data_IF_024077826422
#
_entry.id   IF_024077826422
#
_cell.length_a   1.000
_cell.length_b   1.000
_cell.length_c   1.000
_cell.angle_alpha   90.00
_cell.angle_beta   90.00
_cell.angle_gamma   90.00
#
_symmetry.space_group_name_H-M   'P 1'
#
loop_
_entity.id
_entity.type
_entity.pdbx_description
1 polymer ?
#
# COMPACT_ATOMS: atom_id res chain seq x y z
N UNK A 1 -2.41 13.98 -0.18
CA UNK A 1 -2.65 12.84 -0.74
C UNK A 1 -4.37 12.44 0.12
N UNK A 2 -5.32 12.21 -0.40
CA UNK A 2 -6.67 12.00 0.34
C UNK A 2 -7.11 10.32 0.06
N UNK A 3 -6.35 9.61 0.73
CA UNK A 3 -6.47 7.95 0.62
C UNK A 3 -7.12 7.61 1.88
N UNK A 4 -8.09 7.22 2.23
CA UNK A 4 -8.74 7.10 3.37
C UNK A 4 -8.34 5.09 3.72
N UNK A 5 -7.73 5.01 4.37
CA UNK A 5 -7.42 3.57 4.70
C UNK A 5 -8.38 3.05 6.61
N UNK A 6 -9.44 1.76 5.99
CA UNK A 6 -10.06 1.26 6.92
C UNK A 6 -9.53 -0.01 7.50
N UNK A 7 -9.57 -0.28 8.77
CA UNK A 7 -8.38 -1.74 8.55
C UNK A 7 -9.95 -2.36 9.80
N UNK A 8 -10.14 -3.33 9.67
CA UNK A 8 -11.15 -4.63 9.90
C UNK A 8 -10.57 -4.80 11.63
N UNK A 9 -11.66 -4.55 12.37
CA UNK A 9 -10.68 -4.83 14.07
C UNK A 9 -11.09 -6.27 14.33
N UNK A 10 -10.75 -6.78 15.16
CA UNK A 10 -10.95 -7.78 15.44
C UNK A 10 -11.99 -7.91 16.66
N UNK A 11 -12.50 -8.85 16.89
CA UNK A 11 -13.18 -8.59 18.36
C UNK A 11 -13.36 -7.93 19.46
N UNK A 12 -11.75 -7.55 19.73
CA UNK A 12 -11.07 -6.88 20.92
C UNK A 12 -10.91 -5.72 21.04
N UNK A 13 -10.99 -5.15 19.43
CA UNK A 13 -11.06 -4.04 18.54
C UNK A 13 -9.49 -3.87 18.39
N UNK A 14 -8.63 -5.07 18.16
CA UNK A 14 -7.35 -4.80 17.98
C UNK A 14 -7.37 -4.92 15.99
N UNK A 15 -6.20 -4.44 15.85
CA UNK A 15 -5.56 -4.08 14.26
C UNK A 15 -5.91 -5.56 13.61
N UNK A 16 -6.21 -6.59 14.07
CA UNK A 16 -5.09 -8.34 14.02
C UNK A 16 -5.72 -9.16 12.97
N UNK A 17 -6.99 -8.70 12.07
CA UNK A 17 -8.16 -9.11 11.53
C UNK A 17 -7.46 -9.43 10.02
N UNK A 18 -6.34 -8.84 9.45
CA UNK A 18 -5.69 -8.90 8.42
C UNK A 18 -6.27 -8.32 7.08
N UNK A 19 -7.03 -7.30 6.80
CA UNK A 19 -7.10 -7.21 6.06
C UNK A 19 -7.72 -5.60 6.05
N UNK A 20 -6.92 -4.87 4.83
CA UNK A 20 -7.11 -3.22 4.81
C UNK A 20 -7.88 -3.07 3.44
N UNK A 21 -8.46 -1.70 3.45
CA UNK A 21 -9.32 -1.27 2.87
C UNK A 21 -9.12 0.09 2.46
N UNK A 22 -8.65 0.27 1.25
CA UNK A 22 -7.84 2.06 0.84
C UNK A 22 -8.83 2.53 -0.15
N UNK A 23 -9.19 3.55 0.16
CA UNK A 23 -10.87 4.27 -0.69
C UNK A 23 -10.24 5.69 -1.18
N UNK A 24 -10.54 6.15 -2.19
CA UNK A 24 -10.02 7.58 -2.42
C UNK A 24 -10.34 7.74 -3.87
N UNK A 25 -10.05 8.73 -4.55
CA UNK A 25 -10.00 9.43 -5.86
C UNK A 25 -8.99 8.04 -6.99
N UNK A 26 -9.20 8.12 -7.81
CA UNK A 26 -8.92 7.27 -8.56
C UNK A 26 -6.39 7.57 -8.40
N UNK A 27 -6.76 9.08 -8.90
CA UNK A 27 -5.27 9.57 -9.10
C UNK A 27 -4.65 9.29 -7.67
N UNK A 28 -5.00 9.17 -6.23
CA UNK A 28 -4.64 8.56 -5.12
C UNK A 28 -4.35 6.81 -4.77
N UNK A 29 -5.29 6.36 -5.56
CA UNK A 29 -4.53 4.93 -6.01
C UNK A 29 -3.43 4.90 -6.54
N UNK A 30 -3.43 5.02 -7.52
CA UNK A 30 -2.59 5.31 -8.82
C UNK A 30 -0.86 6.23 -8.02
N UNK A 31 -0.95 6.93 -7.37
CA UNK A 31 -0.02 7.05 -6.17
C UNK A 31 0.73 6.36 -5.65
N UNK A 32 -0.51 5.47 -5.02
CA UNK A 32 -0.11 4.05 -4.05
C UNK A 32 0.80 3.27 -4.78
N UNK A 33 0.00 2.75 -6.10
CA UNK A 33 1.01 1.92 -7.11
C UNK A 33 1.96 2.12 -7.66
N UNK A 34 2.27 3.44 -7.72
CA UNK A 34 3.77 4.00 -8.07
C UNK A 34 4.83 3.38 -7.77
N UNK A 35 4.87 3.21 -6.38
CA UNK A 35 6.13 2.83 -6.22
C UNK A 35 6.39 1.38 -5.87
N UNK A 36 5.29 0.35 -6.26
CA UNK A 36 5.34 -0.93 -6.23
C UNK A 36 6.01 -1.12 -8.19
N UNK A 37 5.29 0.03 -8.89
CA UNK A 37 5.32 -0.15 -10.32
C UNK A 37 6.87 0.12 -10.71
N UNK A 38 7.78 0.91 -9.60
CA UNK A 38 8.93 1.67 -10.20
C UNK A 38 9.83 0.42 -9.49
N UNK A 39 9.57 -0.15 -8.31
CA UNK A 39 10.36 -0.86 -7.52
C UNK A 39 10.52 -2.15 -8.37
N UNK A 40 9.50 -2.84 -8.91
CA UNK A 40 8.92 -4.08 -9.97
C UNK A 40 9.78 -3.93 -11.16
N UNK A 41 10.21 -2.42 -11.99
CA UNK A 41 10.54 -2.33 -13.09
C UNK A 41 11.97 -2.19 -12.61
N UNK A 42 12.28 -2.13 -11.53
CA UNK A 42 14.11 -1.68 -10.87
C UNK A 42 14.37 -3.63 -11.28
N UNK A 43 13.47 -4.32 -10.20
CA UNK A 43 13.49 -5.64 -9.53
C UNK A 43 12.18 -6.86 -10.19
N UNK A 44 12.57 -6.83 -11.56
CA UNK A 44 11.82 -7.89 -12.14
C UNK A 44 11.44 -9.14 -11.48
N UNK A 45 12.05 -9.93 -10.83
CA UNK A 45 11.42 -11.09 -9.86
C UNK A 45 10.49 -10.97 -8.78
N UNK A 46 10.32 -9.96 -8.62
CA UNK A 46 8.95 -9.55 -7.46
C UNK A 46 8.04 -9.72 -7.88
N UNK A 47 7.60 -10.78 -8.58
CA UNK A 47 6.03 -11.27 -9.31
C UNK A 47 4.92 -10.65 -7.85
N UNK A 48 4.90 -11.07 -6.74
CA UNK A 48 3.99 -10.38 -5.34
C UNK A 48 3.86 -8.69 -6.32
N UNK A 49 4.81 -8.34 -6.14
CA UNK A 49 4.73 -6.69 -6.00
C UNK A 49 4.22 -6.32 -7.28
N UNK A 50 4.20 -6.34 -8.39
CA UNK A 50 3.73 -6.71 -9.73
C UNK A 50 2.30 -6.94 -9.60
N UNK A 51 2.03 -8.25 -9.03
CA UNK A 51 0.52 -8.33 -8.93
C UNK A 51 -0.23 -7.37 -7.95
N UNK A 52 0.35 -6.99 -7.22
CA UNK A 52 -0.24 -6.01 -5.99
C UNK A 52 -0.29 -4.45 -6.45
N UNK A 53 0.62 -4.28 -7.77
CA UNK A 53 0.46 -3.26 -8.20
C UNK A 53 -0.25 -3.12 -9.35
N UNK A 54 -0.84 -4.14 -10.05
CA UNK A 54 -2.13 -4.27 -11.01
C UNK A 54 -3.45 -4.63 -10.12
N UNK A 55 -3.56 -5.46 -9.35
CA UNK A 55 -4.52 -5.33 -8.37
C UNK A 55 -4.75 -3.34 -7.86
N UNK A 56 -4.36 -3.01 -7.54
CA UNK A 56 -4.42 -1.36 -6.86
C UNK A 56 -4.17 -0.75 -8.67
N UNK A 57 -3.98 -0.84 -9.75
CA UNK A 57 -4.33 -0.13 -10.89
C UNK A 57 -5.80 -0.48 -11.59
N UNK A 58 -5.97 -1.80 -11.00
CA UNK A 58 -7.46 -2.14 -11.84
C UNK A 58 -8.42 -1.80 -10.42
N UNK A 59 -8.26 -1.20 -9.18
CA UNK A 59 -9.28 -1.13 -8.53
C UNK A 59 -9.20 0.46 -8.69
N UNK A 60 -8.13 1.48 -9.22
CA UNK A 60 -8.43 2.87 -9.83
C UNK A 60 -9.19 2.66 -10.62
N UNK A 61 -9.68 1.95 -11.70
CA UNK A 61 -10.57 2.00 -12.45
C UNK A 61 -12.10 2.18 -12.02
N UNK A 62 -11.95 1.75 -11.21
CA UNK A 62 -13.67 1.07 -10.46
C UNK A 62 -14.36 2.55 -10.18
N UNK A 63 -15.73 2.59 -10.74
CA UNK A 63 -16.67 3.58 -10.50
C UNK A 63 -16.38 4.56 -8.95
N UNK A 64 -16.23 3.32 -8.27
CA UNK A 64 -16.03 3.62 -6.90
C UNK A 64 -14.61 3.28 -6.56
N UNK A 65 -13.57 3.87 -6.77
CA UNK A 65 -12.08 3.08 -6.23
C UNK A 65 -11.79 3.01 -4.94
N UNK A 66 -11.77 1.49 -5.09
CA UNK A 66 -11.01 0.91 -3.72
C UNK A 66 -10.74 -0.36 -3.86
N UNK A 67 -9.45 -1.00 -3.11
CA UNK A 67 -8.96 -1.84 -2.74
C UNK A 67 -9.10 -2.70 -1.53
N UNK A 68 -9.09 -3.59 -1.74
CA UNK A 68 -8.64 -4.10 -0.23
C UNK A 68 -7.66 -4.98 -0.57
N UNK A 69 -6.46 -5.00 0.49
CA UNK A 69 -5.37 -5.70 0.78
C UNK A 69 -5.52 -6.53 1.94
N UNK A 70 -5.01 -7.97 1.77
CA UNK A 70 -4.37 -8.90 3.22
C UNK A 70 -3.22 -8.15 3.67
N UNK A 71 -2.94 -8.52 4.75
CA UNK A 71 -1.92 -8.27 5.48
C UNK A 71 -0.56 -8.64 4.82
N UNK A 72 -0.69 -9.53 4.65
CA UNK A 72 0.97 -10.33 3.11
C UNK A 72 0.84 -8.88 2.38
N UNK A 73 -0.09 -8.81 1.62
CA UNK A 73 -0.09 -7.32 0.59
C UNK A 73 0.09 -5.97 1.29
N UNK A 74 0.28 -5.41 2.55
CA UNK A 74 0.16 -4.80 3.41
C UNK A 74 1.57 -4.53 3.76
N UNK A 75 2.30 -5.94 4.06
CA UNK A 75 4.07 -6.39 4.51
C UNK A 75 4.34 -5.50 3.14
N UNK A 76 3.68 -6.18 2.03
CA UNK A 76 4.94 -6.19 0.52
C UNK A 76 5.06 -4.41 0.35
N UNK A 77 3.76 -3.69 0.62
CA UNK A 77 3.61 -2.48 0.13
C UNK A 77 4.95 -1.78 1.26
N UNK A 78 4.61 -2.23 2.47
CA UNK A 78 5.27 -1.47 3.36
C UNK A 78 6.96 -1.60 3.61
N UNK A 79 7.11 -2.32 2.75
CA UNK A 79 8.53 -2.90 2.29
C UNK A 79 9.18 -1.83 1.42
N UNK A 80 8.57 -2.30 0.72
CA UNK A 80 8.73 -1.51 -1.44
C UNK A 80 8.86 -0.02 -0.53
N UNK A 81 7.39 0.71 0.07
CA UNK A 81 7.77 1.88 0.71
C UNK A 81 9.21 2.49 1.62
N UNK A 82 9.55 1.73 1.79
CA UNK A 82 10.38 1.66 3.08
C UNK A 82 11.91 1.70 2.12
N UNK A 83 12.12 0.66 0.82
CA UNK A 83 13.18 0.78 0.50
C UNK A 83 13.33 1.77 -0.69
N UNK A 84 12.00 2.23 -1.20
CA UNK A 84 12.23 3.09 -1.97
C UNK A 84 12.51 4.64 -1.57
N UNK A 85 12.07 4.89 -0.01
CA UNK A 85 12.24 6.20 0.59
C UNK A 85 14.01 6.06 1.38
N UNK A 86 14.72 4.81 1.17
CA UNK A 86 16.10 4.82 1.57
C UNK A 86 16.92 4.87 0.63
N UNK A 87 16.61 4.95 -0.67
CA UNK A 87 17.34 4.65 -1.61
C UNK A 87 17.10 6.01 -2.70
N UNK A 88 16.41 6.44 -2.81
CA UNK A 88 16.45 7.72 -3.77
C UNK A 88 16.37 9.02 -3.71
N UNK A 89 16.33 9.89 -4.78
CA UNK A 89 16.05 10.86 -4.75
C UNK A 89 14.61 11.76 -4.39
N UNK A 90 14.01 10.69 -4.51
CA UNK A 90 12.18 11.30 -4.39
C UNK A 90 11.90 10.78 -2.65
N UNK A 91 13.00 10.50 -2.00
CA UNK A 91 12.87 10.03 -0.41
C UNK A 91 12.10 10.91 0.35
N UNK A 92 11.59 11.91 0.37
CA UNK A 92 10.93 12.56 1.23
C UNK A 92 9.18 12.03 0.83
N UNK A 93 8.87 12.04 -0.45
CA UNK A 93 7.98 11.99 -0.41
C UNK A 93 7.60 10.18 -0.50
N UNK A 94 8.51 9.25 -0.26
CA UNK A 94 8.03 7.96 0.27
C UNK A 94 7.67 7.84 1.69
N UNK A 95 8.88 8.68 2.83
CA UNK A 95 8.82 8.62 3.87
C UNK A 95 7.93 9.41 4.53
N UNK A 96 7.46 9.99 3.77
CA UNK A 96 6.08 10.82 4.36
C UNK A 96 4.44 9.58 4.16
N UNK A 97 4.71 8.88 2.87
CA UNK A 97 3.90 7.81 2.51
C UNK A 97 3.82 6.84 3.72
N UNK A 98 5.33 6.05 3.90
CA UNK A 98 5.62 5.20 5.35
C UNK A 98 4.81 5.53 6.10
N UNK A 99 5.68 6.93 6.70
CA UNK A 99 4.95 7.34 8.02
C UNK A 99 3.55 7.42 8.32
N UNK A 100 3.15 7.72 6.95
CA UNK A 100 0.94 7.63 7.01
C UNK A 100 0.75 6.43 7.39
N UNK A 101 1.48 5.19 6.76
CA UNK A 101 1.16 4.11 6.78
C UNK A 101 1.38 3.44 7.94
N UNK A 102 2.59 3.33 8.30
CA UNK A 102 2.94 2.90 9.68
C UNK A 102 2.22 3.49 10.92
N UNK A 103 1.26 4.25 10.66
CA UNK A 103 0.49 4.49 12.03
C UNK A 103 -0.71 3.83 11.36
N UNK A 104 -1.51 3.61 10.61
CA UNK A 104 -2.62 3.17 9.94
C UNK A 104 -2.43 1.76 10.11
N UNK A 105 -1.33 1.25 9.42
CA UNK A 105 -0.93 -0.19 8.78
C UNK A 105 -0.39 -1.10 10.12
N UNK A 106 -0.82 -1.56 11.03
CA UNK A 106 -0.44 -2.41 11.94
C UNK A 106 -0.11 -3.88 10.95
N UNK A 107 1.16 -4.07 10.14
CA UNK A 107 1.29 -5.06 9.47
C UNK A 107 2.96 -5.48 9.56
N UNK A 108 3.12 -5.01 10.82
CA UNK A 108 4.19 -5.50 11.28
C UNK A 108 3.81 -6.01 12.96
N UNK A 109 3.43 -5.70 13.57
CA UNK A 109 2.64 -6.18 15.12
C UNK A 109 1.93 -7.49 14.33
N UNK A 110 2.46 -8.47 15.62
CA UNK A 110 2.18 -9.82 15.93
C UNK A 110 1.42 -9.81 16.92
#
# INVERSE_FOLDING_TARGET
MALEVFALLDDNGDHNSGCYIFCGKKADLLKLARPLEEFYAANRRKKKVEALAAKIVTAAQLPTPMVRIDKPEGVVLMDVIAAMAEGRAASHTYSKLYARFEDTLCVYGG
#
